data_IF_107628588639
#
_entry.id   IF_107628588639
#
_cell.length_a   1.000
_cell.length_b   1.000
_cell.length_c   1.000
_cell.angle_alpha   90.00
_cell.angle_beta   90.00
_cell.angle_gamma   90.00
#
_symmetry.space_group_name_H-M   'P 1'
#
loop_
_entity.id
_entity.type
_entity.pdbx_description
1 polymer ?
#
# COMPACT_ATOMS: atom_id res chain seq x y z
N UNK A 1 -13.33 -3.46 -0.29
CA UNK A 1 -14.07 -3.14 -2.08
C UNK A 1 -15.15 -1.96 -1.75
N UNK A 2 -15.98 -3.06 -0.39
CA UNK A 2 -17.17 -1.90 -0.46
C UNK A 2 -17.19 -0.15 -0.38
N UNK A 3 -16.22 -0.24 0.73
CA UNK A 3 -16.20 1.03 1.45
C UNK A 3 -16.06 2.08 -0.41
N UNK A 4 -14.83 1.70 -1.38
CA UNK A 4 -14.59 2.60 -2.46
C UNK A 4 -16.17 2.29 -3.43
N UNK A 5 -16.75 1.20 -3.16
CA UNK A 5 -18.31 1.65 -4.06
C UNK A 5 -19.17 2.59 -3.83
N UNK A 6 -19.24 2.92 -2.40
CA UNK A 6 -19.48 4.19 -2.43
C UNK A 6 -19.39 5.37 -2.68
N UNK A 7 -18.22 5.56 -3.21
CA UNK A 7 -17.39 7.19 -3.46
C UNK A 7 -18.34 7.52 -4.25
N UNK A 8 -18.90 8.73 -4.19
CA UNK A 8 -19.60 9.64 -4.86
C UNK A 8 -19.93 9.50 -6.44
N UNK A 9 -18.34 9.66 -6.97
CA UNK A 9 -17.70 9.58 -7.99
C UNK A 9 -17.25 7.67 -9.04
N UNK A 10 -17.90 6.76 -7.92
CA UNK A 10 -17.62 5.68 -8.71
C UNK A 10 -18.30 5.35 -9.69
N UNK A 11 -19.27 5.94 -10.51
CA UNK A 11 -19.79 5.91 -11.80
C UNK A 11 -18.66 5.81 -12.87
N UNK A 12 -17.25 6.92 -12.61
CA UNK A 12 -16.19 7.25 -13.39
C UNK A 12 -15.12 6.48 -13.33
N UNK A 13 -15.03 4.77 -11.93
CA UNK A 13 -13.91 4.30 -12.05
C UNK A 13 -14.10 3.32 -12.89
N UNK A 14 -13.39 2.42 -14.25
CA UNK A 14 -13.35 1.47 -14.72
C UNK A 14 -12.71 0.16 -14.24
N UNK A 15 -11.82 0.64 -13.17
CA UNK A 15 -10.56 -0.43 -12.37
C UNK A 15 -10.63 0.33 -11.19
N UNK A 16 -10.65 -0.91 -10.21
CA UNK A 16 -10.11 -1.09 -8.85
C UNK A 16 -8.73 -1.94 -9.33
N UNK A 17 -7.69 -1.09 -8.39
CA UNK A 17 -6.02 -2.32 -8.41
C UNK A 17 -5.91 -2.44 -7.16
N UNK A 18 -5.62 -4.05 -6.41
CA UNK A 18 -5.25 -3.67 -4.99
C UNK A 18 -4.24 -4.36 -5.20
N UNK A 19 -2.98 -3.20 -4.20
CA UNK A 19 -1.57 -4.50 -3.51
C UNK A 19 -2.00 -4.72 -2.15
N UNK A 20 -1.59 -5.73 -1.93
CA UNK A 20 -1.47 -6.48 -0.74
C UNK A 20 0.02 -6.83 -0.35
N UNK A 21 0.62 -6.39 0.40
CA UNK A 21 1.77 -6.87 1.13
C UNK A 21 1.58 -7.82 2.34
N UNK A 22 2.22 -9.22 2.06
CA UNK A 22 2.43 -10.04 3.27
C UNK A 22 3.61 -10.79 3.50
N UNK A 23 3.63 -10.43 5.29
CA UNK A 23 5.24 -11.02 5.76
C UNK A 23 5.59 -12.38 4.93
N UNK A 24 6.77 -12.56 4.29
CA UNK A 24 7.65 -13.53 3.97
C UNK A 24 8.54 -14.19 4.46
N UNK A 25 8.88 -15.26 4.25
CA UNK A 25 9.70 -16.56 5.54
C UNK A 25 10.96 -16.07 4.59
N UNK A 26 11.27 -15.46 3.62
CA UNK A 26 12.66 -14.43 3.38
C UNK A 26 12.80 -13.51 3.40
N UNK A 27 13.75 -12.61 3.76
CA UNK A 27 14.36 -11.52 3.11
C UNK A 27 14.52 -11.10 1.70
N UNK A 28 15.36 -9.45 1.28
CA UNK A 28 15.94 -9.99 -0.03
C UNK A 28 16.69 -10.84 -0.52
N UNK A 29 17.46 -10.70 0.65
CA UNK A 29 18.96 -11.03 0.96
C UNK A 29 18.96 -13.39 0.86
N UNK A 30 17.62 -13.22 1.10
CA UNK A 30 17.72 -14.90 1.54
C UNK A 30 17.46 -15.58 2.74
N UNK A 31 17.74 -14.88 4.06
CA UNK A 31 17.85 -14.77 5.02
C UNK A 31 16.74 -15.24 5.30
N UNK A 32 16.12 -16.41 6.61
CA UNK A 32 15.06 -16.63 7.12
C UNK A 32 14.88 -15.39 7.89
N UNK A 33 13.51 -15.40 7.61
CA UNK A 33 12.78 -13.97 8.57
C UNK A 33 11.53 -14.81 9.51
N UNK A 34 11.26 -14.58 10.59
CA UNK A 34 10.63 -15.09 11.15
C UNK A 34 9.12 -13.99 11.78
N UNK A 35 9.37 -12.52 11.72
CA UNK A 35 8.53 -11.51 11.87
C UNK A 35 8.97 -10.50 11.29
N UNK A 36 8.02 -9.22 11.59
CA UNK A 36 8.65 -8.16 11.27
C UNK A 36 7.58 -6.85 11.94
N UNK A 37 8.18 -5.89 12.00
CA UNK A 37 7.41 -4.76 12.32
C UNK A 37 7.49 -3.56 11.67
N UNK A 38 6.61 -2.79 11.62
CA UNK A 38 6.09 -1.92 10.58
C UNK A 38 5.89 -0.46 11.36
N UNK A 39 6.92 0.62 10.99
CA UNK A 39 5.95 2.16 11.59
C UNK A 39 6.01 2.85 10.37
N UNK A 40 5.29 3.62 10.45
CA UNK A 40 4.26 5.17 9.67
C UNK A 40 4.55 6.41 10.05
N UNK A 41 5.29 7.19 8.52
CA UNK A 41 5.08 8.30 8.78
C UNK A 41 3.91 8.60 8.39
N UNK A 42 2.92 9.01 9.35
CA UNK A 42 1.52 9.47 8.59
C UNK A 42 1.47 10.59 7.76
N UNK A 43 2.18 11.76 8.71
CA UNK A 43 1.99 12.83 7.96
C UNK A 43 2.82 12.68 6.38
N UNK A 44 3.57 12.23 5.85
CA UNK A 44 4.43 12.26 5.10
C UNK A 44 3.51 10.82 4.08
N UNK A 45 2.61 10.16 4.70
CA UNK A 45 1.47 9.51 3.67
C UNK A 45 0.74 9.98 3.56
N UNK A 46 -0.61 11.10 4.42
CA UNK A 46 -1.22 11.91 3.73
C UNK A 46 -0.16 12.95 2.99
N UNK A 47 0.23 13.06 2.76
CA UNK A 47 0.85 14.35 1.12
C UNK A 47 1.20 13.52 0.26
N UNK A 48 1.43 12.68 0.31
CA UNK A 48 1.51 11.43 -1.04
C UNK A 48 0.22 10.87 -1.53
N UNK A 49 -0.82 10.02 -0.53
CA UNK A 49 -1.93 9.96 -0.64
C UNK A 49 -2.60 11.48 -1.81
N UNK A 50 -2.58 12.44 -1.01
CA UNK A 50 -3.25 13.38 -1.40
C UNK A 50 -3.18 14.00 -3.04
N UNK A 51 -1.63 14.30 -3.06
CA UNK A 51 -1.10 14.38 -4.84
C UNK A 51 -1.27 12.75 -5.14
N UNK A 52 -0.92 11.77 -5.12
CA UNK A 52 -1.41 10.94 -5.97
C UNK A 52 -2.78 10.97 -6.42
N UNK A 53 -4.09 11.42 -5.62
CA UNK A 53 -5.29 11.54 -6.22
C UNK A 53 -5.66 12.65 -7.03
N UNK A 54 -4.52 13.59 -7.65
CA UNK A 54 -4.61 14.56 -7.97
C UNK A 54 -4.34 14.26 -9.65
N UNK A 55 -3.54 12.82 -9.59
CA UNK A 55 -3.16 12.58 -10.90
C UNK A 55 -5.03 12.53 -11.80
N UNK A 56 -4.61 12.61 -13.40
CA UNK A 56 -5.39 12.64 -14.38
C UNK A 56 -6.41 11.11 -14.30
N UNK A 57 -7.12 10.79 -14.68
CA UNK A 57 -8.14 9.38 -14.09
C UNK A 57 -8.36 9.06 -12.78
N UNK A 58 -7.72 9.54 -11.83
CA UNK A 58 -7.95 9.07 -10.43
C UNK A 58 -8.68 9.61 -9.91
N UNK A 59 -9.82 8.70 -9.13
CA UNK A 59 -11.03 8.64 -8.17
C UNK A 59 -10.75 8.72 -6.25
N UNK A 60 -9.83 7.78 -6.32
CA UNK A 60 -9.61 7.08 -4.72
C UNK A 60 -8.50 6.15 -4.79
N UNK A 61 -7.86 6.72 -3.61
CA UNK A 61 -6.71 5.74 -2.89
C UNK A 61 -7.40 5.49 -1.53
N UNK A 62 -6.83 4.43 -0.99
CA UNK A 62 -6.85 3.90 0.31
C UNK A 62 -5.72 3.07 0.49
N UNK A 63 -5.63 3.05 1.75
CA UNK A 63 -3.75 2.86 2.33
C UNK A 63 -4.26 2.29 3.56
N UNK A 64 -4.03 1.05 4.03
CA UNK A 64 -4.19 0.80 5.18
C UNK A 64 -3.02 0.13 5.71
N UNK A 65 -2.19 0.23 6.54
CA UNK A 65 -1.03 -0.24 7.17
C UNK A 65 -0.89 -0.85 8.66
N UNK A 66 -0.28 -2.38 8.61
CA UNK A 66 -0.06 -2.56 9.87
C UNK A 66 1.22 -2.37 10.61
N UNK A 67 0.77 -1.14 11.54
CA UNK A 67 1.83 -0.54 11.82
C UNK A 67 2.27 -1.00 13.57
N UNK A 68 3.27 -0.45 14.30
CA UNK A 68 3.58 -0.66 15.55
C UNK A 68 3.35 -2.09 16.15
N UNK A 69 3.46 -2.87 15.85
CA UNK A 69 2.86 -4.27 16.17
C UNK A 69 3.94 -5.33 15.56
N UNK A 70 4.07 -6.61 15.71
CA UNK A 70 4.88 -7.66 15.47
C UNK A 70 4.05 -8.68 14.57
N UNK A 71 4.50 -8.56 13.26
CA UNK A 71 3.36 -9.30 12.73
C UNK A 71 4.36 -10.86 12.37
N UNK A 72 3.71 -11.44 12.01
CA UNK A 72 4.35 -12.94 11.79
C UNK A 72 4.19 -13.41 10.27
N UNK A 73 5.23 -14.55 9.64
CA UNK A 73 5.11 -14.83 8.40
C UNK A 73 3.24 -15.58 7.58
N UNK A 74 2.77 -14.68 6.79
CA UNK A 74 1.27 -14.85 6.31
C UNK A 74 0.64 -13.59 7.12
N UNK A 75 1.07 -12.54 7.53
CA UNK A 75 0.31 -11.67 8.57
C UNK A 75 0.39 -10.76 6.95
N UNK A 76 -0.86 -9.99 6.57
CA UNK A 76 -1.17 -8.65 5.83
C UNK A 76 -0.01 -7.79 6.80
N UNK A 77 0.78 -7.20 5.75
CA UNK A 77 1.60 -5.32 6.33
C UNK A 77 0.99 -4.74 5.36
N UNK A 78 0.50 -4.18 4.33
CA UNK A 78 -0.18 -3.08 3.53
C UNK A 78 -1.27 -3.45 2.62
N UNK A 79 -2.24 -3.00 2.60
CA UNK A 79 -3.38 -3.14 1.40
C UNK A 79 -3.21 -1.42 1.16
N UNK A 80 -3.22 -1.06 -0.31
CA UNK A 80 -2.89 -0.28 -0.97
C UNK A 80 -3.91 -0.93 -2.24
N UNK A 81 -5.34 0.59 -2.11
CA UNK A 81 -6.21 0.70 -3.45
C UNK A 81 -6.27 1.67 -4.34
N UNK A 82 -6.44 1.93 -5.30
CA UNK A 82 -6.20 2.62 -6.43
C UNK A 82 -7.49 2.65 -7.23
N UNK A 83 -8.85 3.39 -7.49
CA UNK A 83 -9.53 3.36 -8.15
C UNK A 83 -9.61 4.55 -9.13
N UNK A 84 -9.60 3.80 -10.13
CA UNK A 84 -9.64 5.17 -11.75
C UNK A 84 -9.85 4.66 -12.83
N UNK A 85 -10.26 5.93 -13.99
CA UNK A 85 -10.67 5.36 -15.03
C UNK A 85 -10.52 3.95 -15.76
N UNK A 86 -8.81 4.42 -16.66
CA UNK A 86 -8.61 3.70 -17.28
C UNK A 86 -7.18 2.57 -16.30
N UNK A 87 -6.65 1.36 -16.95
CA UNK A 87 -5.27 0.92 -16.57
C UNK A 87 -4.46 0.93 -16.54
N UNK A 88 -4.05 2.65 -17.78
CA UNK A 88 -2.85 2.60 -17.37
C UNK A 88 -2.46 3.70 -16.61
N UNK A 89 -3.88 4.38 -16.26
CA UNK A 89 -3.70 5.82 -15.23
C UNK A 89 -3.75 4.72 -13.88
N UNK A 90 -4.40 3.91 -13.53
CA UNK A 90 -4.42 3.26 -12.15
C UNK A 90 -3.27 2.53 -11.82
N UNK A 91 -3.09 1.76 -13.00
CA UNK A 91 -1.36 0.95 -12.55
C UNK A 91 0.20 1.91 -12.47
N UNK A 92 -0.45 3.10 -13.14
CA UNK A 92 1.06 4.00 -13.05
C UNK A 92 1.18 4.72 -12.08
N UNK A 93 -0.29 5.14 -10.94
CA UNK A 93 -0.25 5.36 -10.17
C UNK A 93 -0.57 4.48 -8.77
N UNK A 94 -0.17 3.08 -8.84
CA UNK A 94 -0.15 2.41 -7.50
C UNK A 94 1.13 2.14 -7.62
N UNK A 95 1.66 2.16 -8.51
CA UNK A 95 3.25 2.01 -8.85
C UNK A 95 3.92 3.02 -7.92
N UNK A 96 3.71 4.10 -8.21
CA UNK A 96 4.66 5.46 -7.93
C UNK A 96 3.87 5.57 -6.43
N UNK A 97 2.91 5.34 -5.99
CA UNK A 97 2.45 5.54 -4.56
C UNK A 97 2.65 4.79 -3.53
N UNK A 98 2.92 3.23 -3.99
CA UNK A 98 3.46 2.12 -3.67
C UNK A 98 5.00 2.24 -3.59
N UNK A 99 5.89 3.30 -3.97
CA UNK A 99 7.58 3.35 -4.08
C UNK A 99 7.70 4.17 -3.24
N UNK A 100 6.94 5.14 -3.42
CA UNK A 100 6.81 6.62 -2.50
C UNK A 100 6.92 5.74 -1.23
N UNK A 101 5.50 5.14 -0.61
CA UNK A 101 5.66 4.72 0.26
C UNK A 101 6.59 3.87 1.04
N UNK A 102 6.98 2.95 0.74
CA UNK A 102 7.99 1.87 0.92
C UNK A 102 9.65 2.85 1.29
N UNK A 103 9.64 3.79 0.57
CA UNK A 103 11.03 4.58 0.37
C UNK A 103 10.90 5.78 1.47
N UNK A 104 9.84 5.97 1.98
CA UNK A 104 9.60 7.52 2.88
C UNK A 104 8.63 7.94 3.91
N UNK A 105 7.77 6.46 3.60
CA UNK A 105 6.82 6.52 4.67
C UNK A 105 7.09 5.42 5.84
N UNK A 106 7.06 4.37 5.38
CA UNK A 106 7.11 3.01 6.27
C UNK A 106 9.05 2.86 6.54
N UNK A 107 9.03 2.48 8.07
CA UNK A 107 10.22 2.01 8.13
C UNK A 107 9.84 0.46 8.68
N UNK A 108 10.62 -0.45 8.46
CA UNK A 108 10.61 -1.86 8.76
C UNK A 108 11.96 -2.50 9.15
N UNK A 109 11.85 -3.24 10.47
CA UNK A 109 12.48 -3.59 11.44
C UNK A 109 11.84 -5.22 11.14
N UNK A 110 13.24 -6.22 10.46
CA UNK A 110 13.24 -7.75 10.21
C UNK A 110 13.49 -8.63 11.51
N UNK A 111 12.70 -9.70 12.09
CA UNK A 111 13.30 -10.50 13.14
C UNK A 111 13.65 -11.83 12.61
N UNK A 112 15.22 -12.24 12.26
CA UNK A 112 15.43 -13.29 11.91
C UNK A 112 15.92 -14.59 12.20
N UNK A 113 15.11 -15.57 11.89
CA UNK A 113 15.54 -16.90 12.63
C UNK A 113 16.71 -17.58 12.39
N UNK A 114 17.77 -17.96 13.54
CA UNK A 114 18.63 -18.22 13.85
C UNK A 114 19.41 -16.97 13.83
#
# INVERSE_FOLDING_TARGET
MDEIKQHPDFNKVGMVLCHNGVVRGTSREGRGVKGLSVSVDHRILEQIVSEQKKRPGIVDIQVEIAEDRDLTIGDDVMLLLVAGDIRENVIAVLTDTLNQIKTTVTKKTEYFSG
#
